data_IF_045537686931
#
_entry.id   IF_045537686931
#
_cell.length_a   1.000
_cell.length_b   1.000
_cell.length_c   1.000
_cell.angle_alpha   90.00
_cell.angle_beta   90.00
_cell.angle_gamma   90.00
#
_symmetry.space_group_name_H-M   'P 1'
#
loop_
_entity.id
_entity.type
_entity.pdbx_description
1 polymer ?
#
# COMPACT_ATOMS: atom_id res chain seq x y z
N UNK A 1 17.11 25.67 29.74
CA UNK A 1 18.31 25.98 29.63
C UNK A 1 19.18 26.22 30.71
N UNK A 2 19.81 25.22 31.59
CA UNK A 2 20.52 25.34 32.42
C UNK A 2 22.15 24.83 32.29
N UNK A 3 22.09 23.84 31.48
CA UNK A 3 23.83 23.08 31.04
C UNK A 3 24.57 23.97 29.93
N UNK A 4 24.12 24.32 29.05
CA UNK A 4 24.78 25.34 28.06
C UNK A 4 25.56 26.13 28.63
N UNK A 5 25.31 27.26 29.47
CA UNK A 5 25.89 28.20 30.81
C UNK A 5 27.40 27.55 31.24
N UNK A 6 26.55 26.18 32.13
CA UNK A 6 27.68 25.32 32.88
C UNK A 6 29.11 24.76 31.90
N UNK A 7 28.39 24.20 30.79
CA UNK A 7 29.55 23.55 30.03
C UNK A 7 30.65 24.81 29.21
N UNK A 8 30.30 25.92 28.86
CA UNK A 8 30.59 27.27 28.23
C UNK A 8 31.28 28.06 29.28
N UNK A 9 30.77 28.10 30.88
CA UNK A 9 32.21 28.47 31.60
C UNK A 9 33.10 27.19 31.60
N UNK A 10 33.04 26.25 32.10
CA UNK A 10 33.97 25.24 32.05
C UNK A 10 34.72 25.23 30.40
N UNK A 11 34.53 25.10 29.50
CA UNK A 11 34.70 25.49 27.88
C UNK A 11 34.26 26.74 26.89
N UNK A 12 35.24 27.84 27.14
CA UNK A 12 35.03 28.98 26.30
C UNK A 12 34.70 28.80 25.23
N UNK A 13 34.75 28.16 24.52
CA UNK A 13 34.62 27.51 22.58
C UNK A 13 33.62 26.79 22.53
N UNK A 14 32.78 25.83 23.49
CA UNK A 14 32.03 24.46 23.40
C UNK A 14 30.94 25.43 22.60
N UNK A 15 30.24 26.45 22.57
CA UNK A 15 28.79 26.06 21.63
C UNK A 15 29.76 26.86 20.29
N UNK A 16 30.38 27.27 19.81
CA UNK A 16 31.11 27.35 18.64
C UNK A 16 31.75 26.04 18.03
N UNK A 17 32.15 25.26 18.99
CA UNK A 17 32.78 23.84 18.72
C UNK A 17 31.87 23.50 18.30
N UNK A 18 30.30 22.91 18.67
CA UNK A 18 29.59 22.27 19.06
C UNK A 18 29.08 22.60 17.58
N UNK A 19 28.44 24.17 17.46
CA UNK A 19 28.06 24.64 16.17
C UNK A 19 29.02 24.22 14.85
N UNK A 20 29.74 24.25 15.15
CA UNK A 20 30.88 24.40 13.62
C UNK A 20 31.13 22.23 13.34
N UNK A 21 30.72 21.71 14.44
CA UNK A 21 30.69 19.98 14.04
C UNK A 21 29.37 19.94 13.26
N UNK A 22 28.56 20.12 13.89
CA UNK A 22 27.02 20.32 13.63
C UNK A 22 27.01 20.82 11.96
N UNK A 23 27.19 21.59 11.70
CA UNK A 23 27.32 22.54 10.41
C UNK A 23 28.24 21.52 9.68
N UNK A 24 29.27 21.16 9.47
CA UNK A 24 29.80 20.13 9.33
C UNK A 24 29.14 18.50 9.00
N UNK A 25 28.56 18.25 9.91
CA UNK A 25 27.58 16.68 9.73
C UNK A 25 26.63 17.59 8.98
N UNK A 26 25.88 19.17 8.81
CA UNK A 26 24.61 18.87 7.76
C UNK A 26 25.68 18.90 6.21
N UNK A 27 26.60 19.08 6.46
CA UNK A 27 27.38 19.80 4.55
C UNK A 27 27.59 18.43 4.34
N UNK A 28 27.98 17.55 5.05
CA UNK A 28 28.39 15.93 4.99
C UNK A 28 26.91 15.07 4.30
N UNK A 29 25.89 15.27 5.41
CA UNK A 29 24.53 14.84 4.83
C UNK A 29 23.75 14.96 3.86
N UNK A 30 23.97 16.37 3.26
CA UNK A 30 23.35 17.26 1.78
C UNK A 30 24.45 16.25 1.14
N UNK A 31 25.59 16.15 1.06
CA UNK A 31 26.49 15.55 -0.29
C UNK A 31 25.99 14.45 -0.35
N UNK A 32 25.92 13.62 0.67
CA UNK A 32 25.35 12.17 1.17
C UNK A 32 23.80 12.44 0.15
N UNK A 33 22.96 12.82 0.36
CA UNK A 33 21.90 13.38 -0.13
C UNK A 33 22.01 13.49 -1.49
N UNK A 34 22.79 14.27 -2.11
CA UNK A 34 22.77 14.62 -3.63
C UNK A 34 24.07 12.94 -4.26
N UNK A 35 24.79 12.26 -3.77
CA UNK A 35 24.83 11.29 -4.21
C UNK A 35 24.37 10.12 -4.22
N UNK A 36 23.39 10.33 -3.69
CA UNK A 36 22.26 8.77 -3.84
C UNK A 36 21.23 8.91 -3.76
N UNK A 37 20.79 10.26 -4.28
CA UNK A 37 19.42 10.67 -5.03
C UNK A 37 19.06 10.33 -6.55
N UNK A 38 20.41 10.32 -7.38
CA UNK A 38 20.25 9.98 -8.67
C UNK A 38 19.96 8.15 -8.19
N UNK A 39 20.75 7.61 -7.56
CA UNK A 39 20.79 6.15 -7.33
C UNK A 39 19.56 5.50 -6.90
N UNK A 40 19.42 6.36 -6.03
CA UNK A 40 17.67 5.94 -5.65
C UNK A 40 16.44 6.07 -6.83
N UNK A 41 16.47 7.47 -7.11
CA UNK A 41 15.58 7.40 -8.27
C UNK A 41 15.96 5.97 -9.09
N UNK A 42 16.94 5.42 -9.74
CA UNK A 42 16.60 4.07 -10.42
C UNK A 42 16.21 3.04 -9.59
N UNK A 43 16.52 3.12 -8.38
CA UNK A 43 15.61 2.31 -7.49
C UNK A 43 14.26 1.89 -6.91
N UNK A 44 13.58 3.13 -7.43
CA UNK A 44 12.28 3.32 -7.06
C UNK A 44 11.62 3.09 -8.20
N UNK A 45 10.21 2.32 -8.39
CA UNK A 45 9.34 2.70 -9.33
C UNK A 45 8.23 3.77 -9.12
N UNK A 46 7.82 3.90 -10.56
CA UNK A 46 6.54 4.70 -10.52
C UNK A 46 5.50 4.72 -9.60
N UNK A 47 5.17 3.46 -8.62
CA UNK A 47 4.28 3.28 -8.01
C UNK A 47 5.20 3.62 -6.50
N UNK A 48 6.30 4.18 -6.26
CA UNK A 48 6.47 4.42 -5.02
C UNK A 48 7.95 3.32 -4.49
N UNK A 49 7.55 1.93 -5.28
CA UNK A 49 8.26 0.54 -4.54
C UNK A 49 9.47 0.28 -4.63
N UNK A 50 10.23 0.46 -3.69
CA UNK A 50 11.84 0.21 -3.85
C UNK A 50 12.28 -1.78 -4.40
N UNK A 51 13.19 -1.47 -5.31
CA UNK A 51 13.76 -2.72 -5.66
C UNK A 51 14.68 -3.34 -4.67
N UNK A 52 14.89 -4.61 -4.32
CA UNK A 52 15.35 -5.13 -3.06
C UNK A 52 16.60 -6.49 -3.93
N UNK A 53 16.83 -6.75 -5.29
CA UNK A 53 17.68 -7.32 -5.34
C UNK A 53 19.04 -6.08 -5.29
N UNK A 54 19.30 -5.11 -6.00
CA UNK A 54 20.29 -3.48 -6.47
C UNK A 54 20.73 -4.01 -4.73
N UNK A 55 19.84 -3.55 -3.92
CA UNK A 55 20.46 -3.48 -2.54
C UNK A 55 21.10 -4.81 -1.68
N UNK A 56 20.84 -5.92 -2.36
CA UNK A 56 21.79 -7.15 -2.07
C UNK A 56 23.73 -7.00 -2.40
N UNK A 57 23.63 -6.66 -3.22
CA UNK A 57 24.80 -6.16 -3.51
C UNK A 57 26.09 -5.16 -2.63
N UNK A 58 25.35 -4.11 -2.04
CA UNK A 58 25.52 -3.02 -1.24
C UNK A 58 25.78 -3.17 0.37
N UNK A 59 27.03 -1.93 0.46
CA UNK A 59 27.05 -2.37 1.95
C UNK A 59 26.01 -1.95 3.08
N UNK A 60 26.21 -2.48 4.22
CA UNK A 60 24.92 -2.33 4.65
C UNK A 60 24.85 -0.70 5.41
N UNK A 61 26.06 0.00 5.51
CA UNK A 61 25.92 1.57 5.46
C UNK A 61 25.36 2.22 4.66
N UNK A 62 25.59 1.72 3.11
CA UNK A 62 24.98 2.39 1.75
C UNK A 62 23.26 1.86 1.72
N UNK A 63 23.25 0.63 2.19
CA UNK A 63 21.13 0.21 1.96
C UNK A 63 20.89 0.84 3.00
N UNK A 64 21.46 1.01 4.40
CA UNK A 64 20.84 1.95 5.37
C UNK A 64 20.51 3.77 4.87
N UNK A 65 21.15 4.50 4.29
CA UNK A 65 20.95 5.58 3.79
C UNK A 65 20.16 5.86 2.93
N UNK A 66 20.16 4.60 1.29
CA UNK A 66 19.13 4.34 0.57
C UNK A 66 17.96 3.95 1.27
N UNK A 67 17.62 3.55 2.54
CA UNK A 67 15.89 2.83 2.95
C UNK A 67 15.48 4.51 3.63
N UNK A 68 16.65 5.44 4.23
CA UNK A 68 16.14 6.36 4.79
C UNK A 68 15.66 7.29 4.13
N UNK A 69 16.24 7.30 3.16
CA UNK A 69 15.72 8.60 1.62
C UNK A 69 14.66 7.77 1.19
N UNK A 70 14.47 6.57 0.74
CA UNK A 70 13.22 6.00 0.68
C UNK A 70 12.31 6.56 1.66
N UNK A 71 12.28 6.44 2.82
CA UNK A 71 11.23 6.75 3.35
C UNK A 71 10.93 8.00 3.73
N UNK A 72 12.17 9.04 3.47
CA UNK A 72 11.65 10.63 3.66
C UNK A 72 11.18 10.82 2.71
N UNK A 73 11.13 10.10 1.27
CA UNK A 73 10.18 10.08 -0.09
C UNK A 73 8.69 10.38 0.42
N UNK A 74 8.08 9.95 1.30
CA UNK A 74 6.79 9.59 1.83
C UNK A 74 6.90 10.23 2.78
N UNK A 75 7.63 11.71 3.07
CA UNK A 75 7.01 11.95 4.81
C UNK A 75 7.12 12.05 5.79
N UNK A 76 7.60 10.47 5.84
CA UNK A 76 7.82 9.55 6.99
C UNK A 76 8.31 10.20 7.81
N UNK A 77 8.17 9.93 9.71
CA UNK A 77 9.07 10.41 10.91
C UNK A 77 10.63 9.99 10.48
N UNK A 78 11.63 10.98 10.38
CA UNK A 78 13.01 9.57 10.51
C UNK A 78 13.28 8.62 10.94
N UNK A 79 13.56 7.69 10.59
CA UNK A 79 13.04 6.60 11.50
C UNK A 79 14.57 6.13 12.04
N UNK A 80 14.57 5.74 13.54
CA UNK A 80 15.62 5.19 14.21
C UNK A 80 16.80 4.79 13.27
N UNK A 81 18.13 4.57 14.43
CA UNK A 81 19.13 4.37 13.64
C UNK A 81 18.79 2.33 13.46
N UNK A 82 18.11 2.12 13.85
CA UNK A 82 17.69 0.52 13.89
C UNK A 82 16.84 0.04 12.94
N UNK A 83 15.97 1.08 12.14
CA UNK A 83 14.76 1.02 11.37
C UNK A 83 15.14 0.10 9.82
N UNK A 84 16.15 0.72 9.21
CA UNK A 84 16.86 0.15 8.17
C UNK A 84 17.21 -0.83 8.28
N UNK A 85 17.88 -1.58 9.01
CA UNK A 85 18.28 -2.62 9.49
C UNK A 85 17.29 -3.66 9.72
N UNK A 86 16.06 -3.18 10.59
CA UNK A 86 15.02 -3.91 10.85
C UNK A 86 14.43 -4.68 9.38
N UNK A 87 13.62 -3.20 8.41
CA UNK A 87 13.38 -3.46 7.19
C UNK A 87 14.36 -4.46 6.69
N UNK A 88 15.32 -4.56 6.39
CA UNK A 88 16.53 -5.12 5.24
C UNK A 88 16.28 -6.82 5.72
N UNK A 89 16.67 -6.92 7.15
CA UNK A 89 16.45 -8.47 7.84
C UNK A 89 15.05 -9.12 8.00
N UNK A 90 13.87 -8.26 8.82
CA UNK A 90 12.70 -8.74 8.42
C UNK A 90 11.78 -8.91 7.69
N UNK A 91 11.82 -7.50 6.49
CA UNK A 91 11.07 -7.81 5.60
C UNK A 91 12.05 -8.52 4.68
N UNK A 92 12.68 -7.32 3.54
CA UNK A 92 13.50 -7.53 2.77
C UNK A 92 13.72 -9.21 2.37
N UNK A 93 14.88 -9.45 3.22
CA UNK A 93 15.38 -10.84 3.26
C UNK A 93 14.23 -12.05 3.97
N UNK A 94 13.34 -11.87 4.19
CA UNK A 94 12.21 -12.78 4.54
C UNK A 94 12.00 -13.94 3.64
N UNK A 95 11.76 -15.30 4.05
CA UNK A 95 11.65 -16.09 3.23
C UNK A 95 10.35 -15.44 2.34
N UNK A 96 10.57 -16.29 0.68
CA UNK A 96 9.50 -16.21 -0.31
C UNK A 96 8.01 -16.43 -0.06
N UNK A 97 7.85 -17.51 0.71
CA UNK A 97 6.71 -17.74 1.19
C UNK A 97 6.07 -16.80 2.21
N UNK A 98 7.00 -16.10 3.06
CA UNK A 98 6.01 -15.32 3.92
C UNK A 98 5.37 -13.87 3.29
N UNK A 99 4.54 -13.27 4.18
CA UNK A 99 4.25 -12.30 3.76
C UNK A 99 4.80 -11.38 5.08
N UNK A 100 6.01 -10.60 5.08
CA UNK A 100 6.48 -9.95 6.30
C UNK A 100 5.63 -8.64 6.16
N UNK A 101 5.69 -7.76 7.42
CA UNK A 101 5.22 -7.02 7.66
C UNK A 101 5.91 -6.29 8.92
N UNK A 102 6.49 -5.16 8.41
CA UNK A 102 6.98 -4.40 9.44
C UNK A 102 5.90 -2.84 9.97
N UNK A 103 5.15 -3.08 11.17
CA UNK A 103 4.66 -1.71 10.99
C UNK A 103 5.31 -0.85 11.64
N UNK A 104 5.15 0.62 11.31
CA UNK A 104 5.71 1.74 11.75
C UNK A 104 4.98 3.08 12.51
N UNK A 105 4.28 2.88 12.87
CA UNK A 105 3.24 3.62 13.27
C UNK A 105 1.67 3.59 12.49
N UNK A 106 1.28 4.59 11.82
CA UNK A 106 0.38 4.22 10.84
C UNK A 106 0.72 3.27 9.14
N UNK A 107 1.81 3.32 9.43
CA UNK A 107 2.47 2.62 7.79
C UNK A 107 3.26 1.44 7.94
N UNK A 108 2.89 0.61 7.12
CA UNK A 108 4.17 -0.84 7.47
C UNK A 108 4.60 -0.43 6.10
N UNK A 109 5.87 -1.28 6.38
CA UNK A 109 6.81 -1.36 5.39
C UNK A 109 6.69 -2.97 4.83
N UNK A 110 6.23 -3.41 3.68
CA UNK A 110 5.81 -4.47 3.50
C UNK A 110 6.61 -5.20 2.21
N UNK A 111 6.61 -6.85 1.75
CA UNK A 111 7.54 -6.55 0.63
C UNK A 111 6.65 -7.81 -0.21
N UNK A 112 6.28 -7.16 -1.87
CA UNK A 112 5.91 -8.00 -2.49
C UNK A 112 7.06 -7.95 -4.27
N UNK A 113 6.91 -9.14 -4.53
CA UNK A 113 7.63 -9.51 -5.87
C UNK A 113 8.68 -8.54 -6.19
N UNK A 114 9.67 -9.37 -5.08
CA UNK A 114 10.93 -8.30 -4.74
C UNK A 114 10.97 -6.98 -4.97
N UNK A 115 10.24 -6.21 -4.58
CA UNK A 115 10.39 -5.00 -3.91
C UNK A 115 9.83 -4.72 -2.40
N UNK A 116 9.62 -3.55 -2.02
CA UNK A 116 9.31 -2.86 -0.45
C UNK A 116 8.12 -1.81 -0.86
N UNK A 117 7.54 -1.90 -0.43
CA UNK A 117 6.67 -1.07 -0.23
C UNK A 117 6.25 -0.45 0.84
N UNK A 118 5.80 0.53 1.30
CA UNK A 118 5.24 1.76 2.22
C UNK A 118 3.70 1.80 2.16
N UNK A 119 3.44 1.14 2.58
CA UNK A 119 1.39 1.70 2.79
C UNK A 119 1.08 1.32 4.12
N UNK A 120 0.04 2.25 4.11
CA UNK A 120 -0.88 2.44 5.17
C UNK A 120 -1.44 1.04 5.47
N UNK A 121 -1.26 1.30 7.13
CA UNK A 121 -2.28 -0.16 7.50
C UNK A 121 -3.60 0.06 7.45
N UNK A 122 -4.00 -1.14 7.31
CA UNK A 122 -5.67 -0.62 6.69
C UNK A 122 -6.09 -2.26 7.52
N UNK A 123 -7.01 -2.50 8.15
CA UNK A 123 -7.69 -3.41 9.23
C UNK A 123 -8.23 -4.58 8.02
N UNK A 124 -7.68 -5.52 7.88
CA UNK A 124 -8.78 -6.73 6.95
C UNK A 124 -10.17 -6.64 7.41
N UNK A 125 -10.92 -6.69 6.33
CA UNK A 125 -12.40 -7.02 6.20
C UNK A 125 -13.01 -8.21 5.98
N UNK A 126 -12.20 -8.77 5.80
CA UNK A 126 -12.20 -10.22 4.89
C UNK A 126 -13.86 -10.87 5.88
N UNK A 127 -14.33 -10.54 7.20
CA UNK A 127 -15.60 -10.96 7.87
C UNK A 127 -16.54 -10.14 7.20
N UNK A 128 -16.35 -9.04 6.79
CA UNK A 128 -17.48 -7.64 6.76
C UNK A 128 -18.40 -7.79 5.50
N UNK A 129 -19.66 -7.74 5.86
CA UNK A 129 -20.83 -7.93 5.03
C UNK A 129 -21.49 -6.62 4.63
N UNK A 130 -21.49 -5.82 4.03
CA UNK A 130 -22.50 -4.70 3.89
C UNK A 130 -23.43 -4.58 2.87
N UNK A 131 -24.73 -4.59 3.36
CA UNK A 131 -26.04 -3.70 2.71
C UNK A 131 -26.08 -2.79 1.46
N UNK A 132 -26.31 -2.46 0.70
CA UNK A 132 -25.90 -1.55 0.07
C UNK A 132 -28.18 -1.42 -0.68
N UNK A 133 -28.80 -0.79 0.36
CA UNK A 133 -30.21 -0.86 0.03
C UNK A 133 -30.81 0.00 -1.26
N UNK A 134 -29.41 1.29 -1.42
CA UNK A 134 -29.73 2.47 -2.13
C UNK A 134 -28.56 2.36 -3.06
N UNK A 135 -29.11 2.17 -4.26
CA UNK A 135 -27.21 2.19 -5.31
C UNK A 135 -26.97 3.46 -6.23
N UNK A 136 -28.67 4.10 -5.98
CA UNK A 136 -28.04 5.75 -5.75
C UNK A 136 -27.79 6.50 -4.97
N UNK A 137 -27.01 6.24 -3.84
CA UNK A 137 -26.35 7.13 -2.29
C UNK A 137 -24.70 5.89 -2.38
N UNK A 138 -23.74 6.84 -2.43
CA UNK A 138 -22.76 6.23 -2.34
C UNK A 138 -22.83 5.37 -0.54
N UNK A 139 -21.93 4.35 -0.74
CA UNK A 139 -22.08 3.24 0.54
C UNK A 139 -20.40 3.67 1.01
N UNK A 140 -20.47 4.36 2.02
CA UNK A 140 -19.63 4.16 3.21
C UNK A 140 -18.37 3.24 3.59
N UNK A 141 -17.46 2.75 3.22
CA UNK A 141 -16.56 1.63 3.46
C UNK A 141 -15.80 1.65 4.68
N UNK A 142 -15.92 0.77 5.68
CA UNK A 142 -15.15 1.00 6.89
C UNK A 142 -13.83 0.40 7.11
N UNK A 143 -12.78 1.19 7.90
CA UNK A 143 -11.38 1.09 8.30
C UNK A 143 -10.63 1.84 7.18
N UNK A 144 -11.45 2.91 6.65
CA UNK A 144 -10.44 3.88 6.02
C UNK A 144 -10.50 3.91 4.49
N UNK A 145 -11.51 2.79 4.06
CA UNK A 145 -11.26 2.22 2.91
C UNK A 145 -12.06 4.18 1.78
N UNK A 146 -12.98 4.42 2.50
CA UNK A 146 -13.20 5.36 1.22
C UNK A 146 -14.99 4.65 1.13
N UNK A 147 -15.21 4.83 0.01
CA UNK A 147 -16.93 4.92 -0.52
C UNK A 147 -16.68 4.54 -1.89
N UNK A 148 -17.67 3.45 -2.07
CA UNK A 148 -18.40 3.16 -3.41
C UNK A 148 -19.46 4.13 -4.07
N UNK A 149 -19.87 4.29 -5.39
CA UNK A 149 -20.55 4.78 -6.12
C UNK A 149 -21.08 3.85 -7.09
N UNK A 150 -22.61 3.42 -7.46
CA UNK A 150 -22.52 3.57 -9.22
C UNK A 150 -22.57 4.65 -9.93
N UNK A 151 -22.03 4.28 -11.31
CA UNK A 151 -22.17 5.55 -12.35
C UNK A 151 -23.18 5.06 -13.08
N UNK A 152 -23.85 5.39 -14.52
CA UNK A 152 -24.48 4.77 -15.33
C UNK A 152 -23.34 4.65 -16.42
N UNK A 153 -23.81 4.06 -17.47
CA UNK A 153 -22.42 4.15 -18.42
C UNK A 153 -21.62 3.01 -18.00
N UNK A 154 -21.44 1.93 -18.59
CA UNK A 154 -20.22 1.29 -18.08
C UNK A 154 -20.63 -0.39 -18.25
N UNK A 155 -19.51 -1.52 -17.81
CA UNK A 155 -19.91 -3.00 -18.67
C UNK A 155 -20.35 -3.81 -17.55
N UNK A 156 -21.06 -3.46 -16.15
CA UNK A 156 -21.72 -4.12 -14.93
C UNK A 156 -22.89 -3.96 -15.44
N UNK A 157 -23.73 -5.13 -15.17
CA UNK A 157 -25.22 -5.01 -15.68
C UNK A 157 -25.75 -4.31 -13.78
N UNK A 158 -27.05 -4.03 -13.79
CA UNK A 158 -28.10 -3.60 -12.72
C UNK A 158 -28.16 -4.53 -11.89
N UNK A 159 -28.70 -4.56 -10.85
CA UNK A 159 -28.88 -5.79 -9.92
C UNK A 159 -30.23 -5.56 -10.23
N UNK A 160 -31.28 -7.04 -10.36
CA UNK A 160 -32.48 -7.07 -10.37
C UNK A 160 -33.70 -6.90 -9.10
N UNK A 161 -34.94 -6.59 -9.28
CA UNK A 161 -35.57 -5.69 -8.18
C UNK A 161 -35.89 -7.09 -7.27
N UNK A 162 -35.42 -8.35 -7.22
CA UNK A 162 -34.87 -9.57 -6.28
C UNK A 162 -33.59 -9.94 -5.74
N UNK A 163 -32.63 -8.90 -6.37
CA UNK A 163 -30.98 -9.10 -5.97
C UNK A 163 -31.19 -8.09 -5.07
N UNK A 164 -30.59 -8.84 -3.61
CA UNK A 164 -30.04 -7.59 -2.82
C UNK A 164 -28.51 -7.48 -3.32
N UNK A 165 -28.28 -6.45 -3.06
CA UNK A 165 -26.87 -5.38 -2.96
C UNK A 165 -26.26 -5.71 -2.16
N UNK A 166 -25.20 -6.35 -1.89
CA UNK A 166 -23.96 -6.24 -0.87
C UNK A 166 -22.58 -6.12 -1.19
N UNK A 167 -21.81 -5.81 -0.43
CA UNK A 167 -20.41 -5.80 -0.53
C UNK A 167 -19.61 -6.41 0.59
N UNK A 168 -18.95 -7.46 0.02
CA UNK A 168 -18.06 -8.23 0.56
C UNK A 168 -16.64 -8.06 0.68
N UNK A 169 -15.52 -8.99 1.18
CA UNK A 169 -14.00 -8.48 0.63
C UNK A 169 -13.76 -9.93 0.91
N UNK A 170 -14.59 -11.44 0.34
CA UNK A 170 -14.49 -12.78 0.39
C UNK A 170 -15.09 -12.81 -0.78
N UNK A 171 -14.70 -13.98 -1.17
CA UNK A 171 -15.79 -15.25 -1.82
C UNK A 171 -14.96 -16.47 -2.14
N UNK A 172 -15.86 -17.28 -1.98
CA UNK A 172 -15.94 -18.70 -2.03
C UNK A 172 -16.66 -19.54 -3.37
N UNK A 173 -15.90 -20.82 -3.65
CA UNK A 173 -16.90 -21.50 -4.88
C UNK A 173 -15.75 -21.40 -6.07
N UNK A 174 -15.52 -21.63 -7.40
CA UNK A 174 -15.22 -21.51 -8.54
C UNK A 174 -16.07 -20.15 -9.05
N UNK A 175 -15.10 -19.10 -9.70
CA UNK A 175 -15.37 -17.62 -10.31
C UNK A 175 -14.91 -18.28 -11.62
N UNK A 176 -16.50 -17.46 -12.28
CA UNK A 176 -16.09 -17.16 -13.95
C UNK A 176 -15.88 -16.03 -14.55
N UNK A 177 -14.59 -15.15 -14.53
CA UNK A 177 -14.59 -14.34 -15.48
C UNK A 177 -14.49 -14.01 -16.81
N UNK A 178 -14.83 -12.69 -17.15
CA UNK A 178 -14.96 -12.40 -18.51
C UNK A 178 -13.72 -12.58 -19.11
N UNK A 179 -13.42 -12.91 -19.98
CA UNK A 179 -12.32 -13.08 -20.99
C UNK A 179 -10.97 -14.47 -20.90
N UNK A 180 -11.88 -15.24 -19.56
CA UNK A 180 -10.73 -15.97 -18.91
C UNK A 180 -11.69 -17.58 -19.35
N UNK A 181 -11.39 -18.54 -19.68
CA UNK A 181 -11.82 -19.58 -19.43
C UNK A 181 -11.52 -20.35 -17.94
N UNK A 182 -12.88 -21.49 -17.89
CA UNK A 182 -12.28 -22.08 -16.71
C UNK A 182 -12.72 -21.51 -15.50
N UNK A 183 -13.73 -21.74 -14.68
CA UNK A 183 -13.64 -21.27 -13.20
C UNK A 183 -12.76 -21.43 -12.04
N UNK A 184 -12.19 -20.20 -11.37
CA UNK A 184 -11.11 -20.37 -10.96
C UNK A 184 -11.66 -19.72 -8.94
N UNK A 185 -10.59 -20.49 -8.10
CA UNK A 185 -11.02 -19.75 -7.12
C UNK A 185 -10.25 -18.32 -6.41
N UNK A 186 -10.69 -17.53 -5.88
CA UNK A 186 -10.73 -16.07 -5.77
C UNK A 186 -9.10 -16.08 -5.81
N UNK A 187 -8.23 -16.65 -5.00
CA UNK A 187 -7.18 -16.80 -4.30
C UNK A 187 -5.90 -16.85 -5.69
N UNK A 188 -6.63 -17.61 -6.65
CA UNK A 188 -5.92 -17.47 -8.01
C UNK A 188 -5.92 -16.31 -8.78
N UNK A 189 -6.97 -15.67 -8.73
CA UNK A 189 -7.64 -15.06 -9.47
C UNK A 189 -6.20 -13.22 -8.93
N UNK A 190 -6.78 -13.28 -7.79
CA UNK A 190 -5.45 -12.37 -7.06
C UNK A 190 -3.96 -12.58 -7.43
N UNK A 191 -3.67 -13.96 -7.28
CA UNK A 191 -2.41 -13.84 -7.77
C UNK A 191 -2.45 -13.72 -9.73
N UNK A 192 -3.21 -14.03 -10.41
CA UNK A 192 -3.00 -13.93 -12.09
C UNK A 192 -2.91 -12.26 -12.32
N UNK A 193 -3.79 -11.66 -11.35
CA UNK A 193 -3.49 -10.19 -11.38
C UNK A 193 -3.00 -9.44 -10.64
N UNK A 194 -1.69 -10.14 -10.17
CA UNK A 194 -0.81 -9.61 -9.45
C UNK A 194 -1.34 -8.47 -7.84
N UNK A 195 -2.47 -8.84 -7.23
CA UNK A 195 -2.99 -8.30 -6.71
C UNK A 195 -2.00 -8.59 -5.40
N UNK A 196 -1.51 -7.50 -4.72
CA UNK A 196 -0.64 -7.79 -3.36
C UNK A 196 -1.55 -7.85 -2.23
N UNK A 197 -0.93 -8.97 -1.13
CA UNK A 197 -1.75 -9.56 -0.09
C UNK A 197 -2.66 -9.04 0.46
N UNK A 198 -2.19 -7.61 1.12
CA UNK A 198 -2.89 -6.44 1.88
C UNK A 198 -3.61 -5.44 1.27
N UNK A 199 -3.81 -5.99 -0.14
CA UNK A 199 -5.21 -5.41 -1.03
C UNK A 199 -6.12 -6.38 -1.15
N UNK A 200 -6.15 -7.81 -1.05
CA UNK A 200 -6.88 -8.55 -1.13
C UNK A 200 -8.54 -9.04 -0.39
N UNK A 201 -7.72 -8.49 1.15
CA UNK A 201 -8.44 -8.48 2.47
C UNK A 201 -9.27 -7.19 2.36
N UNK A 202 -9.15 -5.75 1.66
CA UNK A 202 -9.19 -5.10 1.21
C UNK A 202 -10.01 -4.09 0.15
N UNK A 203 -9.98 -5.32 -0.79
CA UNK A 203 -10.73 -4.89 -2.05
C UNK A 203 -12.19 -5.30 -1.92
N UNK A 204 -13.19 -4.52 -2.25
CA UNK A 204 -14.84 -4.46 -1.79
C UNK A 204 -15.14 -5.49 -2.93
N UNK A 205 -15.90 -6.24 -3.08
CA UNK A 205 -16.36 -7.43 -3.94
C UNK A 205 -17.90 -7.47 -3.90
N UNK A 206 -18.81 -6.56 -5.28
CA UNK A 206 -19.79 -6.53 -5.31
C UNK A 206 -20.76 -8.06 -5.41
N UNK A 207 -21.88 -7.98 -4.96
CA UNK A 207 -22.72 -9.37 -4.95
C UNK A 207 -24.28 -8.22 -5.23
N UNK A 208 -24.92 -9.77 -5.99
CA UNK A 208 -26.22 -9.40 -6.16
C UNK A 208 -26.63 -10.96 -5.54
N UNK A 209 -27.35 -10.87 -4.66
CA UNK A 209 -27.84 -11.66 -3.98
C UNK A 209 -26.40 -12.94 -3.15
N UNK A 210 -26.38 -14.14 -3.51
CA UNK A 210 -25.16 -14.91 -3.17
C UNK A 210 -24.04 -14.97 -5.10
N UNK A 211 -24.23 -13.84 -5.09
CA UNK A 211 -23.44 -13.86 -6.69
C UNK A 211 -22.54 -12.83 -6.75
N UNK A 212 -21.22 -12.84 -6.89
CA UNK A 212 -20.12 -12.38 -7.33
C UNK A 212 -20.53 -11.59 -8.60
N UNK A 213 -20.36 -10.16 -8.54
CA UNK A 213 -20.92 -9.84 -10.11
C UNK A 213 -18.61 -8.86 -10.34
N UNK A 214 -18.12 -8.22 -9.50
CA UNK A 214 -17.19 -7.83 -9.78
C UNK A 214 -16.77 -7.33 -8.51
N UNK A 215 -15.08 -7.02 -8.84
CA UNK A 215 -14.25 -6.83 -8.13
C UNK A 215 -14.07 -4.82 -7.97
N UNK A 216 -14.02 -4.50 -7.05
CA UNK A 216 -13.71 -2.76 -7.51
C UNK A 216 -12.35 -2.90 -8.23
N UNK A 217 -12.14 -1.14 -8.48
CA UNK A 217 -11.51 -0.77 -9.26
C UNK A 217 -11.21 -1.40 -10.20
N UNK A 218 -12.30 -1.90 -11.00
CA UNK A 218 -12.29 -2.95 -12.12
C UNK A 218 -11.47 -4.03 -12.63
N UNK A 219 -11.11 -4.64 -11.44
CA UNK A 219 -9.75 -5.51 -11.71
C UNK A 219 -10.79 -6.87 -12.12
N UNK A 220 -11.57 -7.26 -11.99
CA UNK A 220 -12.58 -8.46 -12.68
C UNK A 220 -13.70 -8.20 -12.67
N UNK A 221 -14.48 -8.85 -13.38
CA UNK A 221 -15.91 -8.87 -13.38
C UNK A 221 -16.44 -10.43 -14.08
N UNK A 222 -17.30 -10.85 -13.73
CA UNK A 222 -17.97 -12.44 -13.76
C UNK A 222 -18.72 -12.05 -14.58
N UNK A 223 -18.85 -13.54 -15.20
CA UNK A 223 -19.88 -13.73 -16.23
C UNK A 223 -21.16 -13.40 -15.95
N UNK A 224 -21.72 -13.32 -14.98
CA UNK A 224 -22.89 -13.08 -14.24
C UNK A 224 -23.14 -11.93 -14.16
N UNK A 225 -22.17 -10.80 -13.82
CA UNK A 225 -22.04 -9.33 -13.82
C UNK A 225 -21.92 -8.71 -15.13
N UNK A 226 -21.90 -9.56 -16.04
CA UNK A 226 -21.18 -8.57 -17.20
C UNK A 226 -22.46 -7.90 -17.81
N UNK A 227 -22.76 -6.74 -18.52
CA UNK A 227 -23.77 -6.74 -19.41
C UNK A 227 -23.84 -7.34 -20.39
N UNK A 228 -25.37 -7.40 -20.92
CA UNK A 228 -25.62 -8.20 -21.89
C UNK A 228 -26.95 -7.43 -23.00
N UNK A 229 -27.46 -6.42 -22.73
CA UNK A 229 -28.38 -5.88 -23.07
C UNK A 229 -28.69 -4.57 -22.18
N UNK A 230 -29.13 -3.69 -22.80
CA UNK A 230 -29.42 -2.29 -22.43
C UNK A 230 -28.52 -1.04 -21.92
N UNK A 231 -28.51 -0.08 -20.64
CA UNK A 231 -27.53 0.55 -20.09
C UNK A 231 -26.91 -0.41 -19.42
N UNK A 232 -25.71 -0.19 -19.10
CA UNK A 232 -24.85 -1.10 -17.68
C UNK A 232 -24.34 0.46 -16.70
N UNK A 233 -23.99 -0.19 -15.43
CA UNK A 233 -23.62 0.45 -14.90
C UNK A 233 -22.14 0.12 -14.32
N UNK A 234 -21.19 1.27 -13.49
CA UNK A 234 -20.06 1.29 -13.69
C UNK A 234 -20.33 1.51 -11.84
N UNK A 235 -19.02 0.47 -10.96
CA UNK A 235 -18.90 0.68 -9.72
C UNK A 235 -17.51 1.45 -9.51
N UNK A 236 -17.87 2.80 -9.09
CA UNK A 236 -16.49 3.52 -8.76
C UNK A 236 -16.19 3.71 -7.16
N UNK A 237 -15.09 3.38 -7.09
CA UNK A 237 -14.19 3.03 -5.48
C UNK A 237 -13.07 4.64 -5.71
N UNK A 238 -14.08 5.42 -4.13
CA UNK A 238 -13.26 6.56 -4.02
C UNK A 238 -12.72 5.85 -3.03
N UNK A 239 -10.78 5.85 -2.50
CA UNK A 239 -10.59 5.62 -1.75
C UNK A 239 -10.39 6.78 -0.88
N UNK A 240 -10.27 6.57 0.17
CA UNK A 240 -9.73 8.17 1.09
C UNK A 240 -8.48 8.65 0.92
N UNK A 241 -8.17 9.67 0.54
CA UNK A 241 -6.79 9.72 -0.26
C UNK A 241 -5.66 9.46 1.19
N UNK A 242 -4.97 9.42 0.25
CA UNK A 242 -3.08 8.36 1.32
C UNK A 242 -2.48 9.90 1.45
#
# INVERSE_FOLDING_TARGET
>A
LRIVPLLNARWPHFAEAVARSASLCGEQERLLDEMLAAELATLVAEDGALAIEPLTAMSAPRRAALLRRWLAGFNAPMPSREVPERIWREVAMAREDAFPCLRLGQFTVRRFQQRLYWVKYLPGQSETVLAWPDIAKPLPLPGGLGELRFLPGGPLRGPRQDEAVTIRFRASGHLHIVGRHGGRKLKKIWQELNVAPWRRDTTPLLFYGETLIAAADGLFITVDGKVQEGEGVQLIWMKTGG
#
